data_IF_946087602508
#
_entry.id   IF_946087602508
#
_cell.length_a   1.000
_cell.length_b   1.000
_cell.length_c   1.000
_cell.angle_alpha   90.00
_cell.angle_beta   90.00
_cell.angle_gamma   90.00
#
_symmetry.space_group_name_H-M   'P 1'
#
loop_
_entity.id
_entity.type
_entity.pdbx_description
1 polymer ?
#
# COMPACT_ATOMS: atom_id res chain seq x y z
N UNK A 1 3.55 12.92 -8.90
CA UNK A 1 2.39 11.79 -8.41
C UNK A 1 2.37 11.29 -9.67
N UNK A 2 2.75 10.09 -10.28
CA UNK A 2 2.42 9.32 -11.41
C UNK A 2 0.81 9.03 -11.22
N UNK A 3 0.42 9.71 -12.14
CA UNK A 3 -0.98 9.28 -12.34
C UNK A 3 -1.22 8.52 -13.53
N UNK A 4 -1.31 7.00 -12.94
CA UNK A 4 -2.12 6.07 -14.10
C UNK A 4 -3.33 6.46 -14.74
N UNK A 5 -3.91 7.59 -14.98
CA UNK A 5 -4.94 7.94 -15.32
C UNK A 5 -5.64 8.61 -17.27
N UNK A 6 -3.62 8.99 -17.31
CA UNK A 6 -3.43 8.91 -19.06
C UNK A 6 -4.23 8.03 -19.49
N UNK A 7 -5.60 8.00 -20.21
CA UNK A 7 -5.97 7.21 -21.30
C UNK A 7 -5.12 7.17 -22.61
N UNK A 8 -4.28 8.13 -23.19
CA UNK A 8 -3.85 8.16 -24.64
C UNK A 8 -2.27 7.14 -24.14
N UNK A 9 -2.25 7.45 -22.96
CA UNK A 9 -0.59 6.58 -22.78
C UNK A 9 -0.89 4.87 -22.86
N UNK A 10 -1.97 4.29 -23.36
CA UNK A 10 -2.07 2.69 -23.51
C UNK A 10 -2.22 2.32 -21.56
N UNK A 11 -2.63 1.33 -21.85
CA UNK A 11 -3.17 0.41 -20.89
C UNK A 11 -2.27 0.25 -19.76
N UNK A 12 -1.77 0.64 -18.82
CA UNK A 12 -0.56 -0.01 -17.83
C UNK A 12 -0.93 -1.26 -16.75
N UNK A 13 -0.11 -2.47 -17.37
CA UNK A 13 -1.15 -3.78 -16.43
C UNK A 13 -1.03 -3.41 -15.22
N UNK A 14 -1.98 -3.52 -14.21
CA UNK A 14 -1.94 -2.88 -12.96
C UNK A 14 -3.04 -4.03 -12.09
N UNK A 15 -2.68 -4.25 -11.34
CA UNK A 15 -3.10 -5.20 -10.00
C UNK A 15 -3.93 -4.76 -8.89
N UNK A 16 -4.69 -5.08 -7.98
CA UNK A 16 -4.59 -4.54 -6.80
C UNK A 16 -4.21 -5.53 -5.61
N UNK A 17 -4.23 -4.94 -5.09
CA UNK A 17 -3.78 -6.11 -3.87
C UNK A 17 -3.99 -5.47 -2.25
N UNK A 18 -5.23 -6.01 -1.95
CA UNK A 18 -5.48 -5.63 -0.51
C UNK A 18 -4.65 -6.89 0.75
N UNK A 19 -4.45 -5.95 1.47
CA UNK A 19 -3.28 -6.25 2.36
C UNK A 19 -3.89 -6.14 3.65
N UNK A 20 -4.14 -6.96 4.38
CA UNK A 20 -4.22 -7.06 6.33
C UNK A 20 -3.20 -6.53 6.94
N UNK A 21 -2.83 -5.12 7.98
CA UNK A 21 -1.74 -5.78 8.61
C UNK A 21 -2.25 -5.64 10.21
N UNK A 22 -1.53 -6.16 10.88
CA UNK A 22 -1.51 -6.07 12.35
C UNK A 22 0.08 -5.56 12.98
N UNK A 23 -0.05 -4.58 13.44
CA UNK A 23 1.13 -4.18 14.11
C UNK A 23 1.14 -3.53 15.52
N UNK A 24 0.60 -4.60 16.39
CA UNK A 24 0.46 -4.53 18.14
C UNK A 24 1.58 -4.48 18.30
N UNK A 25 2.91 -5.26 17.84
CA UNK A 25 4.26 -5.72 18.34
C UNK A 25 5.05 -4.43 18.05
N UNK A 26 4.44 -3.80 17.69
CA UNK A 26 5.67 -2.75 16.52
C UNK A 26 5.66 -1.27 17.27
N UNK A 27 6.67 -0.74 17.56
CA UNK A 27 7.46 0.79 18.23
C UNK A 27 7.89 1.59 16.94
N UNK A 28 6.56 2.43 16.42
CA UNK A 28 7.68 3.36 15.65
C UNK A 28 8.00 4.75 17.08
N UNK A 29 9.02 4.76 17.18
CA UNK A 29 9.95 5.89 17.57
C UNK A 29 10.73 6.66 17.10
N UNK A 30 10.65 8.35 17.26
CA UNK A 30 11.40 9.67 16.51
C UNK A 30 12.85 8.77 16.71
N UNK A 31 14.37 9.61 16.71
CA UNK A 31 15.71 9.35 17.24
C UNK A 31 15.90 9.53 18.81
N UNK A 32 14.87 9.94 19.26
CA UNK A 32 15.03 10.54 20.69
C UNK A 32 14.69 9.18 21.60
N UNK A 33 14.02 7.90 20.90
CA UNK A 33 13.12 6.73 21.15
C UNK A 33 12.07 7.56 22.00
N UNK A 34 11.27 8.20 21.49
CA UNK A 34 9.83 8.61 22.16
C UNK A 34 8.72 8.00 20.55
N UNK A 35 7.90 7.87 21.12
CA UNK A 35 6.16 7.36 20.07
C UNK A 35 5.95 8.86 19.45
N UNK A 36 6.18 8.32 17.75
CA UNK A 36 5.60 9.33 17.21
C UNK A 36 4.12 8.72 16.79
N UNK A 37 3.65 7.87 16.98
CA UNK A 37 2.25 7.56 16.93
C UNK A 37 1.32 7.87 17.84
N UNK A 38 -0.06 8.27 17.55
CA UNK A 38 -1.06 8.55 18.80
C UNK A 38 -1.43 7.66 18.99
N UNK A 39 -1.91 7.48 20.73
CA UNK A 39 -2.50 6.31 21.35
C UNK A 39 -3.72 5.87 20.81
N UNK A 40 -4.39 6.74 20.05
CA UNK A 40 -5.71 6.21 19.22
C UNK A 40 -5.78 6.24 18.21
N UNK A 41 -4.60 5.63 17.57
CA UNK A 41 -4.43 4.80 16.03
C UNK A 41 -4.72 3.47 16.20
N UNK A 42 -5.42 3.06 15.41
CA UNK A 42 -5.77 1.83 14.98
C UNK A 42 -4.25 1.00 15.02
N UNK A 43 -4.55 -0.66 15.58
CA UNK A 43 -2.63 -1.20 15.13
C UNK A 43 -3.40 -1.93 14.29
N UNK A 44 -4.33 -2.59 13.85
CA UNK A 44 -5.04 -3.92 13.04
C UNK A 44 -5.81 -2.73 11.91
N UNK A 45 -5.68 -3.00 10.60
CA UNK A 45 -6.60 -2.68 9.30
C UNK A 45 -6.04 -2.94 7.87
N UNK A 46 -6.70 -2.46 6.99
CA UNK A 46 -6.85 -2.93 5.73
C UNK A 46 -5.81 -1.35 4.93
N UNK A 47 -5.29 -2.38 4.23
CA UNK A 47 -4.95 -0.88 2.95
C UNK A 47 -4.96 -1.87 1.60
N UNK A 48 -5.36 -1.10 0.51
CA UNK A 48 -4.87 -1.70 -0.77
C UNK A 48 -4.01 -0.60 -1.85
N UNK A 49 -3.53 -1.46 -1.98
CA UNK A 49 -2.36 -0.52 -3.31
C UNK A 49 -3.01 -0.93 -5.02
N UNK A 50 -2.96 -0.29 -5.61
CA UNK A 50 -2.57 -0.47 -6.83
C UNK A 50 -1.03 -0.66 -7.30
N UNK A 51 -0.85 -1.81 -8.15
CA UNK A 51 0.43 -2.20 -8.39
C UNK A 51 0.42 -2.54 -10.17
N UNK A 52 1.70 -1.85 -10.43
CA UNK A 52 1.93 -1.86 -11.97
C UNK A 52 2.77 -2.28 -12.50
N UNK A 53 2.95 -2.35 -13.45
CA UNK A 53 3.99 -3.15 -14.52
C UNK A 53 4.14 -1.34 -15.39
N UNK A 54 4.99 -0.82 -15.50
CA UNK A 54 5.10 0.37 -16.52
C UNK A 54 5.83 0.39 -17.58
N UNK A 55 6.35 -1.09 -17.78
CA UNK A 55 7.71 -1.47 -18.83
C UNK A 55 6.85 -2.72 -19.13
N UNK A 56 5.56 -3.14 -19.00
CA UNK A 56 5.01 -4.60 -19.11
C UNK A 56 5.36 -5.23 -20.83
N UNK A 57 4.98 -4.23 -21.69
CA UNK A 57 5.61 -4.51 -23.52
C UNK A 57 6.74 -5.42 -23.25
N UNK A 58 7.92 -4.32 -22.68
CA UNK A 58 9.07 -5.33 -23.05
C UNK A 58 9.47 -6.25 -21.96
N UNK A 59 9.00 -6.41 -20.48
CA UNK A 59 9.31 -6.90 -19.88
C UNK A 59 7.81 -6.95 -18.87
N UNK A 60 7.46 -8.00 -19.03
CA UNK A 60 5.92 -8.68 -18.12
C UNK A 60 6.33 -9.41 -17.18
N UNK A 61 7.50 -9.84 -16.98
CA UNK A 61 8.14 -10.67 -15.41
C UNK A 61 8.91 -9.75 -14.78
N UNK A 62 8.98 -8.52 -15.08
CA UNK A 62 9.65 -7.45 -14.70
C UNK A 62 9.29 -7.51 -13.28
N UNK A 63 9.78 -5.84 -12.83
CA UNK A 63 9.62 -5.93 -11.36
C UNK A 63 8.30 -4.94 -11.32
N UNK A 64 7.12 -5.01 -10.57
CA UNK A 64 5.94 -4.51 -10.13
C UNK A 64 6.44 -3.29 -9.15
N UNK A 65 5.83 -2.03 -9.17
CA UNK A 65 6.12 -0.78 -8.48
C UNK A 65 4.16 -0.91 -7.83
N UNK A 66 4.13 -0.15 -6.60
CA UNK A 66 3.38 0.51 -5.86
C UNK A 66 3.20 2.07 -6.66
N UNK A 67 1.93 1.78 -7.70
CA UNK A 67 1.38 3.24 -8.05
C UNK A 67 0.36 4.17 -6.89
N UNK A 68 -0.06 3.77 -6.22
CA UNK A 68 -1.05 4.39 -5.35
C UNK A 68 -1.53 3.08 -3.94
N UNK A 69 -1.95 3.24 -3.35
CA UNK A 69 -2.34 3.12 -1.55
C UNK A 69 -3.72 3.63 -1.44
N UNK A 70 -4.25 3.46 -0.84
CA UNK A 70 -5.68 3.36 0.12
C UNK A 70 -5.94 3.07 1.00
N UNK A 71 -6.17 3.73 2.10
CA UNK A 71 -6.62 2.19 3.48
C UNK A 71 -8.30 2.43 3.34
N UNK A 72 -9.08 1.23 3.72
CA UNK A 72 -10.01 0.58 3.47
C UNK A 72 -10.97 1.22 4.84
N UNK A 73 -11.58 1.23 4.64
CA UNK A 73 -12.87 1.34 5.90
C UNK A 73 -13.84 0.06 5.42
N UNK A 74 -13.23 -1.20 6.56
CA UNK A 74 -13.74 -2.09 7.05
C UNK A 74 -13.69 -2.59 8.08
N UNK A 75 -14.15 -3.46 8.67
CA UNK A 75 -13.83 -4.34 9.94
C UNK A 75 -12.11 -4.54 9.76
N UNK A 76 -11.96 -4.89 11.07
CA UNK A 76 -10.00 -5.25 11.61
C UNK A 76 -9.92 -6.48 10.96
N UNK A 77 -9.20 -6.88 10.28
CA UNK A 77 -8.88 -8.58 9.84
C UNK A 77 -8.75 -8.96 11.25
N UNK A 78 -9.15 -10.05 11.22
CA UNK A 78 -8.29 -10.99 12.68
C UNK A 78 -6.67 -10.97 12.19
N UNK A 79 -6.39 -10.86 13.82
CA UNK A 79 -5.03 -10.81 14.07
C UNK A 79 -4.47 -11.79 14.39
N UNK A 80 -3.28 -12.29 14.00
CA UNK A 80 -2.44 -12.73 13.11
C UNK A 80 -2.02 -13.75 14.48
#
# INVERSE_FOLDING_TARGET
MLDNSDPDGGRVPTVQVDVCYDVLGVDILDSNGRSVVSDDRPDTGWIRYLVSNYNFEANPSGSWRVASSQNLERPPCDPA
#
